data_IF_193967020562
#
_entry.id   IF_193967020562
#
_cell.length_a   1.000
_cell.length_b   1.000
_cell.length_c   1.000
_cell.angle_alpha   90.00
_cell.angle_beta   90.00
_cell.angle_gamma   90.00
#
_symmetry.space_group_name_H-M   'P 1'
#
loop_
_entity.id
_entity.type
_entity.pdbx_description
1 polymer ?
#
# COMPACT_ATOMS: atom_id res chain seq x y z
N UNK A 1 13.91 -58.36 54.83
CA UNK A 1 12.98 -58.04 54.79
C UNK A 1 12.30 -57.42 53.13
N UNK A 2 11.52 -58.23 52.13
CA UNK A 2 11.08 -57.28 51.13
C UNK A 2 11.88 -56.31 49.94
N UNK A 3 11.55 -56.14 48.77
CA UNK A 3 10.95 -56.96 47.94
C UNK A 3 11.12 -57.24 46.53
N UNK A 4 10.64 -58.28 45.93
CA UNK A 4 11.50 -58.30 44.59
C UNK A 4 10.74 -57.65 43.41
N UNK A 5 12.01 -57.18 42.06
CA UNK A 5 12.03 -56.37 41.15
C UNK A 5 11.81 -57.15 39.88
N UNK A 6 10.49 -55.93 39.39
CA UNK A 6 10.59 -56.36 37.97
C UNK A 6 9.44 -57.39 37.33
N UNK A 7 7.77 -56.98 37.14
CA UNK A 7 7.36 -57.53 36.60
C UNK A 7 7.22 -56.44 34.88
N UNK A 8 6.94 -58.02 33.77
CA UNK A 8 6.58 -57.53 32.62
C UNK A 8 5.00 -56.98 32.50
N UNK A 9 5.11 -55.91 31.71
CA UNK A 9 3.55 -55.64 31.27
C UNK A 9 3.57 -54.85 29.75
N UNK A 10 3.23 -55.80 28.94
CA UNK A 10 2.00 -56.14 28.10
C UNK A 10 1.92 -54.93 26.94
N UNK A 11 2.02 -54.99 25.74
CA UNK A 11 1.69 -54.57 24.43
C UNK A 11 0.23 -54.16 24.34
N UNK A 12 -0.33 -53.33 24.40
CA UNK A 12 -1.83 -52.83 23.89
C UNK A 12 -1.72 -51.64 23.17
N UNK A 13 -1.83 -52.06 21.74
CA UNK A 13 -2.32 -51.03 20.38
C UNK A 13 -3.49 -50.98 20.96
N UNK A 14 -4.14 -48.96 21.57
CA UNK A 14 -4.89 -49.01 21.21
C UNK A 14 -5.08 -47.68 20.58
N UNK A 15 -5.87 -47.75 19.71
CA UNK A 15 -7.37 -47.25 18.56
C UNK A 15 -7.23 -45.19 18.92
N UNK A 16 -6.63 -45.09 18.15
CA UNK A 16 -6.43 -43.17 17.82
C UNK A 16 -6.86 -43.51 16.91
N UNK A 17 -8.69 -43.54 17.26
CA UNK A 17 -9.54 -43.12 15.81
C UNK A 17 -9.85 -41.82 15.62
N UNK A 18 -9.51 -41.17 14.69
CA UNK A 18 -10.39 -39.90 14.15
C UNK A 18 -11.16 -39.53 14.49
N UNK A 19 -11.29 -38.16 14.71
CA UNK A 19 -11.92 -37.14 14.56
C UNK A 19 -11.48 -35.86 14.22
N UNK A 20 -10.47 -36.39 12.75
CA UNK A 20 -11.02 -34.50 11.79
C UNK A 20 -12.55 -34.47 11.63
N UNK A 21 -12.70 -33.81 12.04
CA UNK A 21 -14.39 -32.37 11.61
C UNK A 21 -13.82 -31.80 10.69
N UNK A 22 -14.35 -32.53 9.55
CA UNK A 22 -14.45 -31.67 8.51
C UNK A 22 -15.09 -31.08 8.51
N UNK A 23 -14.95 -29.50 8.62
CA UNK A 23 -15.80 -28.42 8.28
C UNK A 23 -16.36 -28.70 6.74
N UNK A 24 -16.61 -29.38 6.49
CA UNK A 24 -17.29 -29.57 4.52
C UNK A 24 -18.65 -28.64 4.53
N UNK A 25 -18.55 -27.50 4.69
CA UNK A 25 -19.86 -26.85 5.01
C UNK A 25 -19.31 -26.24 3.36
N UNK A 26 -20.10 -25.68 2.54
CA UNK A 26 -20.15 -24.69 0.82
C UNK A 26 -19.44 -23.79 1.39
N UNK A 27 -18.42 -23.29 1.00
CA UNK A 27 -17.72 -22.07 1.23
C UNK A 27 -18.25 -21.07 0.62
N UNK A 28 -18.87 -19.97 1.70
CA UNK A 28 -19.34 -19.15 1.87
C UNK A 28 -19.53 -18.21 0.25
N UNK A 29 -20.08 -18.27 -1.03
CA UNK A 29 -20.47 -17.86 -2.39
C UNK A 29 -20.37 -16.96 -2.13
N UNK A 30 -18.82 -15.91 -2.83
CA UNK A 30 -18.29 -14.59 -3.24
C UNK A 30 -19.44 -14.14 -3.60
N UNK A 31 -20.10 -13.05 -3.11
CA UNK A 31 -21.11 -11.69 -3.23
C UNK A 31 -20.16 -11.42 -4.12
N UNK A 32 -21.53 -10.98 -5.12
CA UNK A 32 -20.88 -10.18 -6.27
C UNK A 32 -20.14 -8.76 -5.62
N UNK A 33 -19.30 -8.24 -6.22
CA UNK A 33 -18.02 -7.24 -5.84
C UNK A 33 -19.48 -5.97 -6.38
N UNK A 34 -20.06 -4.48 -4.87
CA UNK A 34 -21.10 -3.40 -5.33
C UNK A 34 -20.91 -3.09 -6.65
N UNK A 35 -21.94 -2.45 -7.41
CA UNK A 35 -22.06 -2.14 -8.94
C UNK A 35 -21.32 -0.96 -8.92
N UNK A 36 -21.30 -0.03 -7.40
CA UNK A 36 -20.31 1.33 -7.17
C UNK A 36 -19.14 0.39 -6.52
N UNK A 37 -18.28 1.22 -6.74
CA UNK A 37 -16.93 1.44 -6.18
C UNK A 37 -16.80 2.19 -5.23
N UNK A 38 -16.72 2.19 -4.48
CA UNK A 38 -16.23 3.94 -3.20
C UNK A 38 -14.88 4.16 -3.65
N UNK A 39 -14.77 5.58 -3.08
CA UNK A 39 -13.53 6.26 -3.14
C UNK A 39 -13.67 6.80 -1.92
N UNK A 40 -12.19 7.24 -1.32
CA UNK A 40 -10.74 5.96 -1.23
C UNK A 40 -11.44 4.61 -1.09
N UNK A 41 -11.08 3.25 -1.48
CA UNK A 41 -11.25 2.14 -1.15
C UNK A 41 -10.28 1.05 -2.19
N UNK A 42 -9.77 1.70 -2.79
CA UNK A 42 -8.51 0.24 -3.52
C UNK A 42 -7.53 -0.71 -2.69
N UNK A 43 -7.10 0.22 -1.33
CA UNK A 43 -6.36 -0.65 -0.43
C UNK A 43 -6.77 0.03 1.21
N UNK A 44 -7.36 1.38 0.98
CA UNK A 44 -7.58 1.72 2.49
C UNK A 44 -8.87 2.76 2.20
N UNK A 45 -9.46 2.54 2.83
CA UNK A 45 -11.07 3.43 2.90
C UNK A 45 -11.05 4.22 3.45
N UNK A 46 -12.24 5.38 3.24
CA UNK A 46 -11.94 6.48 4.02
C UNK A 46 -12.49 6.22 5.37
N UNK A 47 -13.21 5.11 5.74
CA UNK A 47 -13.59 4.72 7.24
C UNK A 47 -12.50 4.89 7.71
N UNK A 48 -11.84 3.36 7.05
CA UNK A 48 -10.50 3.52 7.65
C UNK A 48 -9.28 4.43 7.84
N UNK A 49 -9.52 5.30 7.08
CA UNK A 49 -8.54 6.60 7.19
C UNK A 49 -9.19 7.35 8.58
N UNK A 50 -10.42 7.66 8.56
CA UNK A 50 -11.06 7.92 9.96
C UNK A 50 -10.64 7.36 11.43
N UNK A 51 -10.83 6.37 11.16
CA UNK A 51 -10.40 5.13 12.16
C UNK A 51 -8.55 5.40 12.83
N UNK A 52 -8.24 5.10 11.70
CA UNK A 52 -6.71 5.77 12.03
C UNK A 52 -6.54 6.90 12.79
N UNK A 53 -6.97 8.07 11.84
CA UNK A 53 -6.65 9.38 12.13
C UNK A 53 -7.69 9.78 13.73
N UNK A 54 -8.59 9.32 14.24
CA UNK A 54 -8.96 9.83 15.38
C UNK A 54 -7.80 8.48 16.68
N UNK A 55 -7.42 7.28 15.98
CA UNK A 55 -6.40 6.97 16.79
C UNK A 55 -5.45 7.55 17.09
N UNK A 56 -4.63 8.13 16.02
CA UNK A 56 -3.43 9.49 15.58
C UNK A 56 -4.04 10.72 17.01
N UNK A 57 -4.99 11.35 16.94
CA UNK A 57 -5.55 12.59 17.49
C UNK A 57 -6.22 11.98 19.27
N UNK A 58 -5.85 11.29 19.57
CA UNK A 58 -6.52 10.46 21.00
C UNK A 58 -4.59 10.19 21.29
N UNK A 59 -3.85 9.99 20.66
CA UNK A 59 -2.41 9.64 20.92
C UNK A 59 -2.16 8.34 21.30
N UNK A 60 -3.01 7.21 20.64
CA UNK A 60 -3.60 5.48 21.04
C UNK A 60 -2.24 5.12 20.12
N UNK A 61 -1.62 3.85 20.99
CA UNK A 61 -0.56 3.41 20.46
C UNK A 61 -1.38 1.73 19.54
N UNK A 62 -1.00 1.47 18.79
CA UNK A 62 0.05 1.65 18.21
C UNK A 62 0.09 2.94 17.11
N UNK A 63 -0.80 3.53 16.55
CA UNK A 63 -0.94 4.70 15.38
C UNK A 63 -0.66 5.47 16.01
N UNK A 64 -0.19 5.97 16.91
CA UNK A 64 0.66 7.30 17.49
C UNK A 64 1.96 7.40 16.92
N UNK A 65 2.72 6.09 17.00
CA UNK A 65 3.82 5.57 17.18
C UNK A 65 4.01 5.80 15.22
N UNK A 66 3.35 4.62 14.72
CA UNK A 66 3.26 4.45 13.04
C UNK A 66 2.94 6.13 12.61
N UNK A 67 2.31 6.78 12.82
CA UNK A 67 2.30 8.28 12.55
C UNK A 67 3.48 8.81 12.72
N UNK A 68 3.67 9.35 13.84
CA UNK A 68 5.13 10.01 13.98
C UNK A 68 6.34 9.72 13.29
N UNK A 69 7.14 7.90 13.15
CA UNK A 69 7.44 7.47 12.29
C UNK A 69 7.28 7.98 10.76
N UNK A 70 6.53 7.89 10.59
CA UNK A 70 5.57 8.20 9.05
C UNK A 70 6.08 10.02 8.80
N UNK A 71 6.24 10.61 10.03
CA UNK A 71 6.27 11.84 9.90
C UNK A 71 7.24 12.61 9.77
N UNK A 72 8.14 11.89 10.81
CA UNK A 72 9.88 12.03 10.70
C UNK A 72 10.33 11.10 9.49
N UNK A 73 9.56 10.63 8.41
CA UNK A 73 10.71 9.89 7.46
C UNK A 73 10.98 11.13 6.56
N UNK A 74 11.86 10.72 5.58
CA UNK A 74 12.40 12.09 4.69
C UNK A 74 11.07 12.15 3.47
N UNK A 75 9.85 11.46 2.91
CA UNK A 75 8.57 11.02 2.42
C UNK A 75 7.77 12.26 2.92
N UNK A 76 7.57 12.51 4.03
CA UNK A 76 6.91 13.70 4.56
C UNK A 76 7.65 14.92 4.49
N UNK A 77 8.94 15.28 3.81
CA UNK A 77 9.74 16.46 3.67
C UNK A 77 8.78 17.30 2.65
N UNK A 78 8.36 18.84 2.88
CA UNK A 78 7.90 19.33 2.37
C UNK A 78 9.07 20.48 1.44
N UNK A 79 10.10 19.73 1.71
CA UNK A 79 11.44 20.29 0.68
C UNK A 79 11.84 19.35 -0.38
N UNK A 80 11.04 17.87 -0.23
CA UNK A 80 11.26 17.48 -1.26
C UNK A 80 10.71 17.69 -2.59
N UNK A 81 11.86 17.78 -4.12
CA UNK A 81 12.19 18.07 -4.78
C UNK A 81 11.68 16.90 -5.64
N UNK A 82 10.49 17.00 -6.81
CA UNK A 82 10.03 15.33 -7.48
C UNK A 82 11.32 14.90 -8.61
N UNK A 83 11.54 14.03 -9.21
CA UNK A 83 12.47 13.71 -9.90
C UNK A 83 11.93 12.69 -10.97
N UNK A 84 10.68 13.58 -11.82
CA UNK A 84 10.59 13.13 -12.88
C UNK A 84 11.36 12.49 -13.93
N UNK A 85 11.17 11.52 -15.08
CA UNK A 85 11.64 11.11 -16.08
C UNK A 85 10.80 11.07 -17.26
N UNK A 86 10.99 10.97 -18.42
CA UNK A 86 10.19 10.62 -19.63
C UNK A 86 10.16 8.86 -19.41
N UNK A 87 11.15 8.22 -19.67
CA UNK A 87 11.17 6.64 -19.51
C UNK A 87 12.15 6.52 -18.25
N UNK A 88 11.13 5.33 -17.40
CA UNK A 88 11.60 4.86 -16.17
C UNK A 88 12.91 3.76 -17.08
N UNK A 89 14.21 3.47 -17.17
CA UNK A 89 15.22 2.49 -17.56
C UNK A 89 15.40 1.44 -16.30
N UNK A 90 15.09 0.17 -15.86
CA UNK A 90 15.50 -0.52 -14.67
C UNK A 90 16.27 -1.84 -15.38
N UNK A 91 16.98 -1.70 -15.65
CA UNK A 91 17.98 -3.21 -15.66
C UNK A 91 17.99 -4.03 -14.66
N UNK A 92 18.21 -5.40 -14.67
CA UNK A 92 18.18 -6.49 -13.59
C UNK A 92 19.10 -6.15 -12.00
N UNK A 93 17.77 -6.49 -11.75
CA UNK A 93 18.27 -5.71 -9.93
C UNK A 93 18.34 -4.08 -10.10
N UNK A 94 17.93 -3.53 -11.02
CA UNK A 94 17.86 -1.92 -11.02
C UNK A 94 18.89 -1.29 -11.49
N UNK A 95 19.89 -2.24 -12.21
CA UNK A 95 20.94 -1.99 -12.82
C UNK A 95 21.06 -1.65 -14.83
N UNK A 96 20.95 -1.23 -15.28
CA UNK A 96 20.98 0.32 -14.84
C UNK A 96 19.84 1.04 -13.97
N UNK A 97 19.91 1.92 -13.27
CA UNK A 97 19.18 2.46 -12.45
C UNK A 97 18.91 4.14 -13.09
N UNK A 98 17.93 4.19 -14.05
CA UNK A 98 17.88 5.51 -14.63
C UNK A 98 16.25 5.20 -14.20
N UNK A 99 15.97 6.39 -13.10
CA UNK A 99 14.81 6.62 -12.34
C UNK A 99 14.04 5.82 -11.73
N UNK A 100 14.20 4.96 -11.25
CA UNK A 100 13.35 3.60 -10.47
C UNK A 100 13.63 3.82 -9.19
N UNK A 101 14.56 4.22 -8.80
CA UNK A 101 14.58 4.72 -7.46
C UNK A 101 13.92 5.73 -7.12
N UNK A 102 13.88 7.10 -8.08
CA UNK A 102 13.38 8.29 -7.86
C UNK A 102 11.56 8.02 -8.10
N UNK A 103 11.45 7.19 -8.69
CA UNK A 103 10.17 6.78 -9.39
C UNK A 103 9.06 6.25 -8.16
N UNK A 104 10.27 5.44 -7.66
CA UNK A 104 9.68 4.52 -6.50
C UNK A 104 9.24 5.66 -5.59
N UNK A 105 10.62 6.32 -4.80
CA UNK A 105 10.42 6.94 -3.47
C UNK A 105 9.32 8.16 -3.45
N UNK A 106 9.16 9.04 -4.98
CA UNK A 106 8.11 9.73 -5.46
C UNK A 106 7.17 9.21 -5.34
N UNK A 107 6.56 8.02 -5.29
CA UNK A 107 5.15 7.59 -5.46
C UNK A 107 4.83 7.68 -3.91
N UNK A 108 6.13 7.01 -3.18
CA UNK A 108 5.94 6.80 -1.68
C UNK A 108 5.90 7.86 -1.15
N UNK A 109 6.75 9.16 -1.24
CA UNK A 109 6.20 10.24 -0.67
C UNK A 109 4.96 10.95 -1.06
N UNK A 110 4.33 11.05 -2.27
CA UNK A 110 3.21 11.16 -2.58
C UNK A 110 2.03 10.89 -1.77
N UNK A 111 1.93 9.65 -1.43
CA UNK A 111 1.00 8.61 -0.09
C UNK A 111 1.26 8.88 0.62
N UNK A 112 2.73 9.35 1.44
CA UNK A 112 3.27 10.01 2.38
C UNK A 112 1.99 11.38 3.03
N UNK A 113 2.68 12.25 2.37
CA UNK A 113 2.25 13.50 2.12
C UNK A 113 0.47 13.72 2.27
N UNK A 114 -0.45 12.46 1.07
CA UNK A 114 -1.76 12.46 0.84
C UNK A 114 -1.91 12.29 2.79
N UNK A 115 -1.18 10.85 3.33
CA UNK A 115 -1.41 10.68 4.10
C UNK A 115 -1.70 11.98 5.53
N UNK A 116 0.04 12.43 5.21
CA UNK A 116 0.20 13.38 6.31
C UNK A 116 -0.97 14.80 6.55
N UNK A 117 -1.65 15.27 5.14
CA UNK A 117 -2.86 15.61 4.87
C UNK A 117 -4.25 15.14 5.74
N UNK A 118 -4.35 14.12 5.47
CA UNK A 118 -5.29 13.64 5.76
C UNK A 118 -5.55 13.51 7.50
N UNK A 119 -4.25 13.19 7.70
CA UNK A 119 -4.44 12.87 9.80
C UNK A 119 -4.78 14.24 10.19
N UNK A 120 -3.50 15.98 9.63
CA UNK A 120 -3.36 16.60 9.99
C UNK A 120 -4.30 17.95 9.59
N UNK A 121 -5.07 17.53 8.67
CA UNK A 121 -5.84 18.56 7.49
C UNK A 121 -5.14 20.12 7.32
N UNK A 122 -3.78 19.89 7.20
CA UNK A 122 -2.67 20.86 6.79
C UNK A 122 -2.58 20.83 5.46
N UNK A 123 -3.36 21.85 4.96
CA UNK A 123 -3.11 21.83 3.37
C UNK A 123 -1.88 21.74 2.51
N UNK A 124 -0.97 22.34 3.28
CA UNK A 124 0.58 22.27 2.61
C UNK A 124 1.03 20.64 1.93
N UNK A 125 0.34 19.45 2.93
CA UNK A 125 0.52 18.36 2.73
C UNK A 125 0.22 17.80 1.20
N UNK A 126 -1.28 18.24 1.17
CA UNK A 126 -1.71 18.01 -0.08
C UNK A 126 -1.61 18.58 -1.12
N UNK A 127 -1.31 20.01 -1.30
CA UNK A 127 -0.26 20.64 -2.42
C UNK A 127 0.64 20.07 -2.54
N UNK A 128 1.37 19.30 -1.66
CA UNK A 128 3.16 18.68 -1.92
C UNK A 128 2.99 17.28 -2.53
N UNK A 129 1.42 16.54 -2.27
CA UNK A 129 1.32 15.23 -2.86
C UNK A 129 1.13 15.36 -4.21
N UNK A 130 -0.06 16.41 -4.62
CA UNK A 130 -0.45 16.76 -5.85
C UNK A 130 0.82 17.23 -6.75
N UNK A 131 1.82 17.97 -6.07
CA UNK A 131 2.87 18.36 -6.76
C UNK A 131 3.94 17.45 -7.47
N UNK A 132 4.20 16.53 -6.52
CA UNK A 132 5.10 15.29 -6.91
C UNK A 132 3.91 14.36 -7.92
N UNK A 133 2.74 13.95 -7.61
CA UNK A 133 1.55 13.40 -8.45
C UNK A 133 1.68 14.36 -10.26
N UNK A 134 1.52 15.51 -9.76
CA UNK A 134 1.69 16.29 -11.23
C UNK A 134 2.83 16.31 -11.94
N UNK A 135 4.05 16.36 -11.19
CA UNK A 135 5.45 16.71 -11.96
C UNK A 135 5.69 15.16 -12.58
N UNK A 136 4.82 14.03 -11.92
CA UNK A 136 5.14 12.47 -12.87
C UNK A 136 4.30 12.71 -13.87
N UNK A 137 2.77 12.83 -13.81
CA UNK A 137 2.22 12.53 -14.89
C UNK A 137 1.96 13.38 -16.09
N UNK A 138 2.74 14.54 -15.79
CA UNK A 138 2.84 15.20 -17.31
C UNK A 138 4.61 14.94 -18.12
N UNK A 139 5.33 13.81 -17.41
CA UNK A 139 6.76 13.55 -17.86
C UNK A 139 6.17 12.09 -18.21
N UNK A 140 6.29 11.28 -17.39
CA UNK A 140 6.75 9.87 -17.63
C UNK A 140 5.58 9.70 -18.37
N UNK A 141 6.85 8.95 -19.52
CA UNK A 141 5.45 7.82 -21.04
C UNK A 141 5.83 6.34 -21.36
N UNK A 142 7.23 5.86 -19.92
CA UNK A 142 7.58 4.39 -20.70
C UNK A 142 8.24 4.10 -19.58
N UNK A 143 8.14 2.63 -19.14
CA UNK A 143 9.04 1.93 -18.26
C UNK A 143 9.39 1.22 -19.62
N UNK A 144 11.37 0.74 -19.32
CA UNK A 144 12.27 0.11 -20.09
C UNK A 144 12.97 -0.96 -19.49
N UNK A 145 13.33 -2.26 -20.05
CA UNK A 145 14.51 -2.56 -19.65
C UNK A 145 13.66 -4.21 -18.70
N UNK A 146 14.28 -5.16 -18.40
CA UNK A 146 14.23 -6.34 -17.89
C UNK A 146 13.22 -6.08 -16.17
N UNK A 147 13.83 -5.16 -15.78
CA UNK A 147 12.98 -5.19 -14.29
C UNK A 147 11.91 -3.88 -14.83
N UNK A 148 11.23 -3.50 -15.64
CA UNK A 148 9.65 -2.45 -15.94
C UNK A 148 8.72 -3.14 -15.47
N UNK A 149 8.76 -4.80 -15.77
CA UNK A 149 6.87 -4.98 -15.05
C UNK A 149 7.02 -4.73 -13.57
N UNK A 150 7.95 -5.41 -13.15
CA UNK A 150 8.20 -4.89 -11.84
C UNK A 150 7.92 -3.99 -10.76
N UNK A 151 8.65 -2.42 -11.96
CA UNK A 151 8.83 -1.40 -11.16
C UNK A 151 7.48 -0.95 -11.46
N UNK A 152 6.73 -1.02 -12.52
CA UNK A 152 5.40 -0.35 -12.94
C UNK A 152 4.40 -1.22 -12.04
N UNK A 153 4.38 -2.48 -11.37
CA UNK A 153 3.59 -2.88 -10.74
C UNK A 153 4.08 -2.21 -9.51
N UNK A 154 4.63 -1.70 -8.81
CA UNK A 154 5.50 -1.05 -6.98
C UNK A 154 4.74 0.14 -7.04
N UNK A 155 5.07 0.73 -8.66
CA UNK A 155 4.70 2.38 -8.42
C UNK A 155 3.37 2.59 -8.73
N UNK A 156 2.85 1.82 -9.68
CA UNK A 156 1.43 1.56 -10.18
C UNK A 156 0.61 0.90 -8.99
N UNK A 157 1.17 0.60 -7.86
CA UNK A 157 0.60 -0.12 -6.94
C UNK A 157 0.31 1.14 -5.98
N UNK A 158 1.20 1.84 -5.64
CA UNK A 158 1.30 2.99 -4.70
C UNK A 158 0.12 4.51 -5.14
N UNK A 159 0.63 5.01 -6.62
CA UNK A 159 0.36 6.06 -7.15
C UNK A 159 -1.45 6.51 -6.82
N UNK A 160 -2.31 5.22 -7.05
CA UNK A 160 -3.26 5.70 -6.88
C UNK A 160 -4.40 5.61 -5.73
N UNK A 161 -3.15 5.18 -4.62
CA UNK A 161 -3.63 5.07 -3.45
C UNK A 161 -3.60 7.08 -2.81
N UNK A 162 -2.68 7.49 -3.41
CA UNK A 162 -2.33 9.07 -3.03
C UNK A 162 -3.74 9.75 -3.55
N UNK A 163 -3.63 9.31 -4.87
CA UNK A 163 -4.37 9.66 -5.97
C UNK A 163 -5.78 10.09 -5.35
N UNK A 164 -6.42 8.42 -5.13
CA UNK A 164 -8.01 8.33 -4.20
C UNK A 164 -7.69 9.15 -2.86
N UNK A 165 -6.87 9.18 -1.66
CA UNK A 165 -7.03 10.42 -0.70
C UNK A 165 -7.48 11.58 -1.30
N UNK A 166 -6.15 11.92 -2.21
CA UNK A 166 -6.29 13.63 -2.54
C UNK A 166 -7.59 14.06 -3.28
N UNK A 167 -8.00 13.36 -4.22
CA UNK A 167 -9.40 13.76 -5.35
C UNK A 167 -10.42 13.27 -4.80
N UNK A 168 -10.52 12.42 -3.87
CA UNK A 168 -12.04 12.48 -3.24
C UNK A 168 -12.24 13.05 -1.76
N UNK A 169 -11.17 13.36 -1.11
CA UNK A 169 -11.05 14.07 -0.07
C UNK A 169 -10.70 15.49 0.29
N UNK A 170 -10.04 15.77 -0.19
CA UNK A 170 -9.64 17.15 -0.05
C UNK A 170 -10.26 18.25 -0.71
N UNK A 171 -11.21 19.29 -0.81
CA UNK A 171 -11.41 20.32 -1.11
C UNK A 171 -10.84 21.43 -1.39
N UNK A 172 -9.65 21.60 -1.27
CA UNK A 172 -8.52 22.43 -2.11
C UNK A 172 -9.13 22.07 -3.57
N UNK A 173 -9.11 20.95 -4.71
CA UNK A 173 -9.35 20.96 -5.57
C UNK A 173 -7.90 20.33 -6.27
N UNK A 174 -7.94 19.48 -7.36
CA UNK A 174 -6.81 18.90 -8.34
C UNK A 174 -6.94 19.01 -9.72
N UNK A 175 -6.86 20.30 -10.69
CA UNK A 175 -7.11 20.22 -11.55
C UNK A 175 -6.41 19.32 -12.94
N UNK A 176 -5.11 18.59 -12.01
CA UNK A 176 -4.22 17.86 -12.69
C UNK A 176 -5.34 15.78 -12.75
N UNK A 177 -5.86 16.12 -12.01
CA UNK A 177 -6.57 14.73 -11.75
C UNK A 177 -7.05 13.65 -13.13
N UNK A 178 -7.14 14.38 -14.13
CA UNK A 178 -7.93 13.72 -15.32
C UNK A 178 -6.21 13.68 -15.73
N UNK A 179 -5.27 14.06 -16.04
CA UNK A 179 -3.84 13.77 -16.60
C UNK A 179 -3.33 12.66 -15.90
N UNK A 180 -3.28 12.97 -14.54
CA UNK A 180 -2.78 11.55 -13.94
C UNK A 180 -3.48 10.26 -13.86
N UNK A 181 -4.64 10.08 -14.05
CA UNK A 181 -5.45 8.78 -14.22
C UNK A 181 -5.57 8.64 -15.50
N UNK A 182 -4.80 9.63 -16.97
CA UNK A 182 -4.39 9.55 -18.16
C UNK A 182 -3.19 8.82 -17.90
N UNK A 183 -2.02 8.64 -17.27
CA UNK A 183 -0.94 8.42 -16.67
C UNK A 183 -0.84 6.63 -16.11
N UNK A 184 -1.87 6.70 -15.26
CA UNK A 184 -2.29 5.29 -14.91
C UNK A 184 -2.56 4.21 -15.52
N UNK A 185 -3.30 4.91 -16.76
CA UNK A 185 -3.84 3.86 -17.83
C UNK A 185 -2.79 3.18 -18.77
N UNK A 186 -2.16 4.77 -19.24
CA UNK A 186 -1.14 4.25 -20.08
C UNK A 186 0.23 3.99 -20.29
N UNK A 187 0.48 4.16 -18.92
CA UNK A 187 2.01 3.85 -18.89
C UNK A 187 2.38 2.90 -17.39
N UNK A 188 1.29 2.47 -16.66
CA UNK A 188 1.16 1.46 -15.60
C UNK A 188 0.63 0.30 -15.84
N UNK A 189 -0.40 0.56 -16.86
CA UNK A 189 -1.04 -0.92 -17.38
C UNK A 189 -0.08 -1.69 -17.96
N UNK A 190 -0.02 -3.53 -18.55
CA UNK A 190 0.43 -3.84 -19.24
C UNK A 190 -0.59 -3.55 -20.63
N UNK A 191 0.47 -3.60 -21.44
CA UNK A 191 0.28 -3.33 -22.97
C UNK A 191 0.06 -5.16 -23.49
#
# INVERSE_FOLDING_TARGET
>A
MARTRTALLSVLALLAGLLSLQLSGPAPRATAAPAAFTHPGVLVSRAQLDYARSKVQADQQPWKAAYDDMMGSSYASLSRTPQPRAVVECGSSSNPNHGCTEERQDAIAAYTDALAWYFTRDSKYAKKSIEIMDAWSSTITDHTNSNAPLQSGWSGATWPRAAEIIKYTYDGGWPGAGRFATMLRNVYLPR
#
